data_IF_200728114946
#
_entry.id   IF_200728114946
#
_cell.length_a   1.000
_cell.length_b   1.000
_cell.length_c   1.000
_cell.angle_alpha   90.00
_cell.angle_beta   90.00
_cell.angle_gamma   90.00
#
_symmetry.space_group_name_H-M   'P 1'
#
loop_
_entity.id
_entity.type
_entity.pdbx_description
1 polymer ?
#
# COMPACT_ATOMS: atom_id res chain seq x y z
N UNK A 1 22.65 25.39 6.07
CA UNK A 1 24.18 25.61 6.44
C UNK A 1 24.32 23.65 6.54
N UNK A 2 25.66 23.66 5.87
CA UNK A 2 26.84 22.27 5.47
C UNK A 2 27.52 22.48 6.59
N UNK A 3 27.63 20.91 7.13
CA UNK A 3 28.83 20.94 8.72
C UNK A 3 29.98 21.41 8.16
N UNK A 4 30.68 21.47 7.45
CA UNK A 4 31.57 21.93 6.69
C UNK A 4 31.83 23.55 7.40
N UNK A 5 30.33 24.37 6.90
CA UNK A 5 30.59 25.83 7.28
C UNK A 5 30.60 25.95 8.77
N UNK A 6 30.57 25.52 9.69
CA UNK A 6 30.50 25.40 11.28
C UNK A 6 31.91 25.08 11.42
N UNK A 7 32.71 24.45 11.42
CA UNK A 7 33.83 23.78 11.71
C UNK A 7 34.80 25.04 10.64
N UNK A 8 34.60 25.56 10.00
CA UNK A 8 35.33 26.84 9.33
C UNK A 8 36.82 26.46 9.16
N UNK A 9 37.44 27.10 7.97
CA UNK A 9 38.64 27.22 7.07
C UNK A 9 38.42 27.08 5.86
N UNK A 10 39.53 26.10 4.87
CA UNK A 10 39.77 26.22 3.40
C UNK A 10 38.83 25.06 3.27
N UNK A 11 38.11 25.24 2.01
CA UNK A 11 37.11 24.07 1.42
C UNK A 11 38.38 23.21 0.92
N UNK A 12 39.37 23.11 0.86
CA UNK A 12 40.28 21.90 -0.03
C UNK A 12 41.08 21.07 1.55
N UNK A 13 40.17 21.48 2.72
CA UNK A 13 41.01 20.81 3.48
C UNK A 13 39.47 19.77 4.22
N UNK A 14 38.33 19.59 3.28
CA UNK A 14 37.48 18.77 3.14
C UNK A 14 37.22 17.78 1.93
N UNK A 15 36.94 16.86 2.59
CA UNK A 15 36.39 15.51 1.32
C UNK A 15 35.21 14.81 1.55
N UNK A 16 34.80 14.84 0.86
CA UNK A 16 32.97 13.92 1.38
C UNK A 16 33.27 12.26 0.29
N UNK A 17 32.94 11.51 1.41
CA UNK A 17 33.22 10.32 1.29
C UNK A 17 31.58 9.92 0.92
N UNK A 18 31.42 8.66 0.03
CA UNK A 18 29.98 8.24 0.34
C UNK A 18 30.35 6.79 0.01
N UNK A 19 29.28 5.62 0.32
CA UNK A 19 29.06 4.66 0.64
C UNK A 19 27.78 4.34 0.89
N UNK A 20 27.09 2.84 0.22
CA UNK A 20 25.61 2.62 0.31
C UNK A 20 26.15 1.42 1.29
N UNK A 21 26.56 0.58 1.83
CA UNK A 21 27.38 -0.01 2.82
C UNK A 21 28.10 -0.01 3.68
N UNK A 22 28.22 -0.31 4.92
CA UNK A 22 28.73 -0.45 5.68
C UNK A 22 29.77 -1.87 5.92
N UNK A 23 31.01 -2.04 4.99
CA UNK A 23 31.69 -2.83 5.00
C UNK A 23 33.20 -3.05 4.64
N UNK A 24 34.07 -3.22 5.27
CA UNK A 24 35.59 -3.12 5.07
C UNK A 24 36.14 -2.42 3.52
N UNK A 25 35.51 -3.02 2.87
CA UNK A 25 36.46 -3.45 1.29
C UNK A 25 35.08 -1.70 1.07
N UNK A 26 33.95 -1.53 1.27
CA UNK A 26 33.03 -0.85 0.73
C UNK A 26 34.09 0.39 1.15
N UNK A 27 34.20 1.15 2.32
CA UNK A 27 34.48 1.84 3.67
C UNK A 27 36.43 1.91 3.05
N UNK A 28 36.82 1.03 2.58
CA UNK A 28 38.04 1.20 2.19
C UNK A 28 38.31 1.86 0.58
N UNK A 29 37.58 1.85 -0.44
CA UNK A 29 36.87 2.21 -1.85
C UNK A 29 36.53 3.36 -1.46
N UNK A 30 35.73 4.07 -0.12
CA UNK A 30 35.32 5.25 -0.77
C UNK A 30 36.45 6.39 -0.30
N UNK A 31 37.36 5.75 0.47
CA UNK A 31 38.36 6.57 1.12
C UNK A 31 39.96 6.73 0.06
N UNK A 32 39.16 5.78 -0.59
CA UNK A 32 40.89 5.89 -1.90
C UNK A 32 40.58 6.92 -2.67
N UNK A 33 39.02 6.75 -3.16
CA UNK A 33 38.46 8.15 -4.24
C UNK A 33 37.62 9.13 -3.65
N UNK A 34 37.70 10.11 -2.15
CA UNK A 34 37.33 10.73 -2.05
C UNK A 34 36.33 11.86 -3.44
N UNK A 35 35.15 12.09 -2.58
CA UNK A 35 34.60 13.01 -4.03
C UNK A 35 34.01 14.48 -2.85
N UNK A 36 34.00 15.65 -4.22
CA UNK A 36 33.61 16.80 -3.21
C UNK A 36 32.80 17.22 -2.87
N UNK A 37 32.37 18.21 -1.73
CA UNK A 37 30.66 18.73 -1.78
C UNK A 37 30.23 18.90 -3.01
N UNK A 38 28.93 18.08 -3.14
CA UNK A 38 27.88 18.38 -4.55
C UNK A 38 27.33 19.68 -3.49
N UNK A 39 27.50 21.26 -4.06
CA UNK A 39 26.80 22.13 -3.86
C UNK A 39 25.67 21.92 -4.17
N UNK A 40 24.99 22.11 -5.46
CA UNK A 40 23.69 21.46 -6.10
C UNK A 40 23.03 20.41 -5.16
N UNK A 41 23.43 19.52 -4.70
CA UNK A 41 22.37 18.89 -3.30
C UNK A 41 22.06 19.56 -1.90
N UNK A 42 22.78 20.06 -1.70
CA UNK A 42 22.87 21.11 -0.74
C UNK A 42 21.97 21.79 -1.28
N UNK A 43 21.80 22.90 -1.83
CA UNK A 43 20.78 23.99 -2.25
C UNK A 43 19.68 22.82 -2.75
N UNK A 44 19.66 22.24 -2.99
CA UNK A 44 17.95 21.30 -3.26
C UNK A 44 17.63 20.82 -2.01
N UNK A 45 18.29 20.63 -1.18
CA UNK A 45 17.62 20.54 0.61
C UNK A 45 17.53 21.65 1.00
N UNK A 46 18.09 22.78 1.09
CA UNK A 46 17.89 24.12 1.61
C UNK A 46 16.66 24.90 0.76
N UNK A 47 16.42 24.31 -0.01
CA UNK A 47 14.99 24.66 -1.27
C UNK A 47 14.24 23.89 -0.73
N UNK A 48 14.19 23.07 -0.83
CA UNK A 48 13.22 21.78 0.23
C UNK A 48 12.72 22.38 2.01
N UNK A 49 13.66 22.53 2.80
CA UNK A 49 13.68 23.08 3.85
C UNK A 49 13.39 24.46 3.94
N UNK A 50 13.13 25.47 3.16
CA UNK A 50 12.32 26.55 3.09
C UNK A 50 11.48 26.74 2.58
N UNK A 51 10.49 25.56 1.22
CA UNK A 51 9.37 25.68 1.13
C UNK A 51 8.65 24.94 2.15
N UNK A 52 9.20 24.29 3.10
CA UNK A 52 8.45 23.07 4.15
C UNK A 52 8.40 23.89 5.40
N UNK A 53 9.41 25.10 5.62
CA UNK A 53 9.26 26.69 6.79
C UNK A 53 8.36 27.38 6.40
N UNK A 54 8.11 27.95 4.94
CA UNK A 54 7.43 28.90 4.28
C UNK A 54 5.66 28.64 4.46
N UNK A 55 5.66 27.22 4.11
CA UNK A 55 4.03 26.79 4.57
C UNK A 55 3.56 26.49 6.12
N UNK A 56 5.01 25.84 6.59
CA UNK A 56 4.48 25.88 8.01
C UNK A 56 4.38 27.02 9.02
N UNK A 57 5.13 28.49 8.51
CA UNK A 57 5.10 29.03 9.39
C UNK A 57 3.86 30.61 8.58
N UNK A 58 3.62 30.46 7.27
CA UNK A 58 2.51 30.95 6.67
C UNK A 58 1.03 30.35 6.96
N UNK A 59 0.67 29.27 6.99
CA UNK A 59 -0.44 28.64 6.57
C UNK A 59 -0.80 27.99 8.08
N UNK A 60 0.07 27.82 8.92
CA UNK A 60 -0.57 27.10 10.56
C UNK A 60 -1.32 28.51 11.37
N UNK A 61 -0.65 29.54 10.96
CA UNK A 61 -1.48 30.91 11.61
C UNK A 61 -2.96 31.05 11.13
N UNK A 62 -3.44 30.63 10.25
CA UNK A 62 -4.37 30.87 8.88
C UNK A 62 -5.74 30.03 10.15
N UNK A 63 -4.93 28.28 9.97
CA UNK A 63 -5.21 27.48 10.20
C UNK A 63 -6.00 27.63 11.79
N UNK A 64 -5.55 28.43 12.79
CA UNK A 64 -5.55 28.47 14.42
C UNK A 64 -6.79 29.92 14.29
N UNK A 65 -6.48 30.65 13.11
CA UNK A 65 -7.50 32.10 13.26
C UNK A 65 -9.19 31.21 12.72
N UNK A 66 -8.82 30.18 11.96
CA UNK A 66 -10.00 29.57 11.29
C UNK A 66 -10.62 28.20 11.50
N UNK A 67 -9.80 27.45 12.12
CA UNK A 67 -10.50 25.92 12.69
C UNK A 67 -9.86 25.64 13.75
N UNK A 68 -8.51 25.62 14.74
CA UNK A 68 -8.39 25.22 15.47
C UNK A 68 -7.01 25.60 16.12
N UNK A 69 -6.53 25.90 17.71
CA UNK A 69 -5.41 26.13 18.10
C UNK A 69 -4.50 25.15 18.05
N UNK A 70 -3.45 25.27 17.57
CA UNK A 70 -2.10 24.14 17.83
C UNK A 70 -2.26 23.04 16.38
N UNK A 71 -3.10 23.53 15.15
CA UNK A 71 -2.84 22.96 14.23
C UNK A 71 -1.65 23.42 13.30
N UNK A 72 -0.82 22.19 13.12
CA UNK A 72 0.06 22.50 11.64
C UNK A 72 -0.11 22.00 10.28
N UNK A 73 0.59 23.27 9.17
CA UNK A 73 -0.06 22.98 8.50
C UNK A 73 1.33 22.29 7.64
N UNK A 74 1.13 21.17 6.63
CA UNK A 74 2.86 20.51 6.15
C UNK A 74 2.34 20.39 4.84
N UNK A 75 3.53 20.70 3.97
CA UNK A 75 3.26 21.32 2.56
C UNK A 75 3.36 19.49 1.49
N UNK A 76 3.60 18.61 2.10
CA UNK A 76 3.17 16.71 2.22
C UNK A 76 2.19 16.47 2.80
N UNK A 77 2.12 16.65 4.17
CA UNK A 77 0.89 15.91 5.17
C UNK A 77 -0.29 16.30 5.11
N UNK A 78 -0.72 17.65 4.60
CA UNK A 78 -1.80 18.07 4.27
C UNK A 78 -2.26 17.56 3.11
N UNK A 79 -1.37 16.81 1.67
CA UNK A 79 -1.87 16.09 0.33
C UNK A 79 -2.43 14.68 0.90
N UNK A 80 -1.40 14.19 1.84
CA UNK A 80 -1.44 12.97 2.62
C UNK A 80 -3.01 12.70 3.19
N UNK A 81 -3.35 13.65 4.41
CA UNK A 81 -4.47 14.02 5.02
C UNK A 81 -5.48 14.04 3.68
N UNK A 82 -5.21 14.71 2.77
CA UNK A 82 -6.63 15.06 1.61
C UNK A 82 -6.45 13.31 0.77
N UNK A 83 -5.96 12.80 0.76
CA UNK A 83 -5.90 11.67 -0.20
C UNK A 83 -6.80 10.46 0.96
N UNK A 84 -6.33 10.33 2.30
CA UNK A 84 -7.41 10.03 3.55
C UNK A 84 -8.74 10.44 3.24
N UNK A 85 -8.76 11.56 3.66
CA UNK A 85 -10.46 12.29 3.54
C UNK A 85 -10.88 12.00 2.49
N UNK A 86 -10.67 11.98 1.04
CA UNK A 86 -11.25 11.69 -0.33
C UNK A 86 -11.67 10.37 -0.46
N UNK A 87 -10.76 9.15 0.45
CA UNK A 87 -11.11 7.80 0.43
C UNK A 87 -12.54 8.08 1.15
N UNK A 88 -12.36 8.63 2.63
CA UNK A 88 -13.59 8.41 3.37
C UNK A 88 -14.72 8.74 2.63
N UNK A 89 -14.57 10.28 2.12
CA UNK A 89 -16.06 10.71 1.49
C UNK A 89 -16.40 9.99 0.16
N UNK A 90 -15.30 9.15 -0.36
CA UNK A 90 -16.10 7.91 -1.69
C UNK A 90 -17.01 6.83 -0.77
N UNK A 91 -16.12 6.60 0.55
CA UNK A 91 -16.90 5.33 1.16
C UNK A 91 -18.14 5.61 2.40
N UNK A 92 -18.07 7.02 2.17
CA UNK A 92 -19.19 7.94 2.83
C UNK A 92 -20.33 8.09 1.47
N UNK A 93 -20.10 8.48 0.53
CA UNK A 93 -21.07 8.55 -0.10
C UNK A 93 -21.12 7.12 -1.62
N UNK A 94 -20.68 6.00 -1.37
CA UNK A 94 -21.08 4.71 -1.33
C UNK A 94 -22.29 4.09 -1.67
N UNK A 95 -23.24 4.03 -2.41
CA UNK A 95 -24.85 3.17 -1.94
C UNK A 95 -24.47 2.01 -2.40
N UNK A 96 -24.63 1.13 -1.60
CA UNK A 96 -24.18 -0.56 -2.10
C UNK A 96 -25.45 -0.67 -3.16
N UNK A 97 -25.16 -1.52 -4.15
CA UNK A 97 -26.16 -2.37 -4.78
C UNK A 97 -25.96 -3.59 -4.05
N UNK A 98 -27.93 -4.33 -4.33
CA UNK A 98 -27.50 -5.87 -4.22
C UNK A 98 -26.96 -6.20 -5.63
N UNK A 99 -26.23 -7.67 -5.43
CA UNK A 99 -26.12 -8.46 -6.79
C UNK A 99 -25.95 -9.85 -6.14
N UNK A 100 -26.45 -10.75 -6.71
CA UNK A 100 -26.02 -12.21 -6.51
C UNK A 100 -25.24 -13.17 -7.30
N UNK A 101 -24.58 -13.83 -6.88
CA UNK A 101 -23.83 -14.63 -7.67
C UNK A 101 -24.06 -15.98 -7.48
N UNK A 102 -24.13 -16.90 -8.18
CA UNK A 102 -24.85 -18.36 -8.25
C UNK A 102 -23.73 -19.64 -8.52
N UNK A 103 -23.22 -20.21 -7.62
CA UNK A 103 -22.48 -21.23 -7.51
C UNK A 103 -22.76 -22.88 -7.54
N UNK A 104 -22.46 -23.77 -8.63
CA UNK A 104 -22.62 -25.03 -8.63
C UNK A 104 -21.72 -26.00 -8.04
N UNK A 105 -22.27 -26.38 -7.48
CA UNK A 105 -21.07 -28.19 -6.98
C UNK A 105 -21.69 -28.95 -7.62
N UNK A 106 -20.62 -29.16 -8.90
CA UNK A 106 -21.32 -30.02 -9.56
C UNK A 106 -19.93 -31.29 -9.34
N UNK A 107 -20.30 -32.49 -10.15
CA UNK A 107 -19.21 -33.55 -9.82
C UNK A 107 -18.86 -33.93 -11.34
N UNK A 108 -17.08 -34.59 -11.63
CA UNK A 108 -16.97 -34.95 -12.72
C UNK A 108 -17.34 -36.45 -12.78
N UNK A 109 -17.16 -37.00 -14.10
CA UNK A 109 -17.60 -38.58 -14.62
C UNK A 109 -16.22 -39.66 -13.65
N UNK A 110 -15.38 -38.96 -13.05
CA UNK A 110 -14.49 -39.58 -12.17
C UNK A 110 -15.18 -39.42 -10.73
N UNK A 111 -16.15 -38.77 -10.56
CA UNK A 111 -17.11 -38.16 -8.91
C UNK A 111 -15.85 -37.80 -8.08
N UNK A 112 -14.75 -36.52 -9.12
CA UNK A 112 -14.35 -35.44 -8.13
C UNK A 112 -15.05 -33.73 -8.14
N UNK A 113 -14.87 -33.48 -7.15
CA UNK A 113 -15.91 -32.14 -7.20
C UNK A 113 -15.18 -30.70 -7.96
N UNK A 114 -16.10 -30.65 -8.94
CA UNK A 114 -16.07 -29.20 -9.27
C UNK A 114 -17.06 -27.99 -9.04
N UNK A 115 -16.54 -27.12 -8.27
CA UNK A 115 -17.07 -26.09 -8.13
C UNK A 115 -17.32 -24.82 -9.40
N UNK A 116 -18.43 -24.44 -9.56
CA UNK A 116 -18.57 -23.61 -10.83
C UNK A 116 -19.26 -22.93 -10.03
N UNK A 117 -18.71 -21.23 -11.64
CA UNK A 117 -19.77 -20.32 -10.70
C UNK A 117 -20.61 -19.75 -12.29
N UNK A 118 -21.72 -19.30 -12.25
CA UNK A 118 -22.09 -19.31 -13.13
C UNK A 118 -22.14 -17.63 -13.62
N UNK A 119 -21.48 -17.43 -14.95
CA UNK A 119 -20.92 -16.25 -15.63
C UNK A 119 -21.81 -15.28 -16.77
N UNK A 120 -23.10 -16.19 -17.30
CA UNK A 120 -23.20 -15.63 -18.52
C UNK A 120 -24.75 -16.69 -18.52
N UNK A 121 -25.62 -15.92 -19.08
CA UNK A 121 -27.24 -16.54 -19.40
C UNK A 121 -27.40 -16.03 -20.54
N UNK A 122 -27.85 -16.36 -21.34
CA UNK A 122 -28.17 -15.72 -22.91
C UNK A 122 -26.89 -15.03 -23.56
N UNK A 123 -25.55 -15.51 -23.55
CA UNK A 123 -24.78 -14.94 -23.84
C UNK A 123 -24.30 -13.38 -23.03
N UNK A 124 -24.61 -13.06 -21.69
CA UNK A 124 -24.87 -12.14 -21.35
C UNK A 124 -24.60 -11.68 -19.77
N UNK A 125 -23.78 -11.15 -19.42
CA UNK A 125 -23.07 -11.35 -18.01
C UNK A 125 -24.06 -11.51 -17.15
N UNK A 126 -23.80 -12.87 -16.15
CA UNK A 126 -25.26 -12.88 -15.23
C UNK A 126 -24.98 -12.39 -14.08
N UNK A 127 -25.72 -11.22 -13.72
CA UNK A 127 -25.76 -10.44 -12.49
C UNK A 127 -26.94 -10.15 -12.27
N UNK A 128 -28.13 -10.83 -11.67
CA UNK A 128 -28.96 -10.84 -10.86
C UNK A 128 -29.15 -9.78 -9.57
N UNK A 129 -29.76 -9.01 -9.97
CA UNK A 129 -30.36 -7.84 -8.86
C UNK A 129 -30.90 -8.05 -7.12
N UNK A 130 -31.58 -9.06 -7.64
CA UNK A 130 -32.55 -9.38 -6.53
C UNK A 130 -33.00 -10.95 -6.30
N UNK A 131 -33.66 -11.61 -5.35
CA UNK A 131 -33.59 -12.40 -4.92
C UNK A 131 -34.90 -13.02 -6.05
N UNK A 132 -35.90 -12.47 -6.51
CA UNK A 132 -36.70 -13.27 -7.47
C UNK A 132 -35.83 -13.50 -8.85
N UNK A 133 -34.98 -13.20 -9.45
CA UNK A 133 -34.11 -13.33 -10.40
C UNK A 133 -33.56 -14.24 -10.24
N UNK A 134 -32.56 -14.52 -8.99
CA UNK A 134 -32.04 -15.49 -8.55
C UNK A 134 -32.47 -16.86 -8.00
N UNK A 135 -33.88 -17.18 -7.60
CA UNK A 135 -34.58 -18.03 -7.93
C UNK A 135 -35.34 -18.52 -9.09
N UNK A 136 -35.14 -17.95 -10.07
CA UNK A 136 -36.03 -18.24 -11.32
C UNK A 136 -34.46 -18.82 -12.41
N UNK A 137 -33.43 -17.76 -11.86
CA UNK A 137 -31.60 -18.72 -12.50
C UNK A 137 -31.57 -19.84 -11.93
N UNK A 138 -31.70 -20.24 -10.72
CA UNK A 138 -31.66 -21.71 -9.91
C UNK A 138 -32.28 -22.70 -10.10
N UNK A 139 -33.85 -21.95 -10.46
CA UNK A 139 -34.75 -23.43 -10.83
C UNK A 139 -34.45 -24.00 -12.35
N UNK A 140 -34.01 -22.84 -13.01
CA UNK A 140 -33.53 -23.49 -14.53
C UNK A 140 -32.13 -24.44 -14.49
N UNK A 141 -31.03 -23.82 -13.69
CA UNK A 141 -29.88 -23.92 -14.05
C UNK A 141 -30.26 -25.67 -12.48
N UNK A 142 -31.33 -26.25 -11.72
CA UNK A 142 -31.40 -27.51 -11.22
C UNK A 142 -31.90 -28.52 -12.53
N UNK A 143 -32.53 -28.19 -13.92
CA UNK A 143 -33.38 -28.93 -14.08
C UNK A 143 -32.17 -29.03 -15.41
N UNK A 144 -30.86 -28.01 -15.63
CA UNK A 144 -29.82 -28.24 -17.06
C UNK A 144 -29.13 -29.28 -17.07
N UNK A 145 -28.70 -29.53 -18.03
CA UNK A 145 -27.65 -30.74 -18.00
C UNK A 145 -26.24 -29.52 -18.24
N UNK A 146 -24.90 -30.21 -17.71
CA UNK A 146 -23.54 -29.31 -17.49
C UNK A 146 -23.67 -30.26 -18.57
N UNK A 147 -22.63 -29.72 -19.40
CA UNK A 147 -21.64 -30.52 -20.46
C UNK A 147 -19.78 -29.55 -20.56
N UNK A 148 -18.94 -30.06 -20.64
CA UNK A 148 -17.54 -29.06 -20.85
C UNK A 148 -17.85 -28.26 -22.21
N UNK A 149 -17.90 -27.19 -21.98
CA UNK A 149 -17.71 -26.34 -23.53
C UNK A 149 -16.52 -26.46 -23.68
N UNK A 150 -15.47 -25.97 -22.97
CA UNK A 150 -14.05 -25.57 -23.31
C UNK A 150 -12.98 -26.12 -22.28
N UNK A 151 -11.96 -26.53 -22.32
CA UNK A 151 -10.83 -26.73 -21.51
C UNK A 151 -9.43 -26.23 -21.75
N UNK A 152 -8.93 -25.34 -21.18
CA UNK A 152 -7.85 -24.75 -21.90
C UNK A 152 -6.89 -24.85 -20.28
N UNK A 153 -5.96 -25.35 -21.16
CA UNK A 153 -4.38 -25.67 -20.06
C UNK A 153 -3.64 -24.64 -20.43
N UNK A 154 -3.70 -23.83 -19.87
CA UNK A 154 -2.17 -23.05 -19.95
C UNK A 154 -1.14 -23.06 -18.88
N UNK A 155 0.19 -23.01 -19.28
CA UNK A 155 1.24 -23.32 -18.08
C UNK A 155 1.36 -21.66 -17.49
N UNK A 156 1.59 -21.05 -16.32
CA UNK A 156 1.84 -20.21 -15.82
C UNK A 156 2.84 -19.80 -15.09
N UNK A 157 3.15 -19.03 -15.19
CA UNK A 157 5.05 -18.86 -14.56
C UNK A 157 4.56 -17.33 -13.90
N UNK A 158 5.32 -17.27 -12.49
CA UNK A 158 5.41 -15.87 -11.54
C UNK A 158 7.13 -15.42 -12.02
N UNK A 159 7.17 -14.38 -11.91
CA UNK A 159 8.63 -13.73 -12.10
C UNK A 159 9.02 -13.60 -10.55
N UNK A 160 9.49 -13.76 -9.83
CA UNK A 160 10.39 -13.23 -8.11
C UNK A 160 10.10 -11.79 -8.24
N UNK A 161 9.83 -11.33 -6.80
CA UNK A 161 9.73 -10.18 -6.47
C UNK A 161 11.05 -9.19 -7.00
N UNK A 162 10.77 -7.89 -7.17
CA UNK A 162 12.13 -7.06 -7.70
C UNK A 162 12.54 -6.98 -5.81
N UNK A 163 13.97 -6.73 -6.00
CA UNK A 163 14.63 -5.95 -4.80
C UNK A 163 13.92 -5.83 -4.42
N UNK A 164 14.38 -5.98 -2.52
CA UNK A 164 13.94 -4.83 -1.86
C UNK A 164 14.26 -3.80 -1.80
N UNK A 165 13.42 -2.49 -1.74
CA UNK A 165 13.36 -0.80 -1.63
C UNK A 165 12.58 -0.43 -0.75
N UNK A 166 12.96 0.47 0.18
CA UNK A 166 12.41 1.19 1.15
C UNK A 166 10.83 1.41 1.35
N UNK A 167 10.22 1.70 0.27
CA UNK A 167 8.53 1.40 -0.25
C UNK A 167 7.90 0.15 -0.17
N UNK A 168 8.88 -1.04 -0.43
CA UNK A 168 8.17 -2.26 -0.45
C UNK A 168 8.37 -2.90 0.70
N UNK A 169 9.63 -2.35 1.26
CA UNK A 169 9.63 -3.42 3.08
C UNK A 169 8.74 -2.53 3.73
N UNK A 170 8.17 -1.10 3.78
CA UNK A 170 7.50 -0.84 4.55
C UNK A 170 6.09 -0.60 4.54
N UNK A 171 5.80 -1.42 3.09
CA UNK A 171 4.65 -2.28 2.37
C UNK A 171 4.15 -3.35 2.92
N UNK A 172 5.05 -4.83 3.55
CA UNK A 172 5.16 -5.88 4.06
C UNK A 172 4.32 -5.59 4.97
N UNK A 173 3.31 -6.98 5.35
CA UNK A 173 2.50 -7.51 6.30
C UNK A 173 3.28 -7.26 7.32
N UNK A 174 3.18 -6.35 8.75
CA UNK A 174 3.15 -6.48 9.83
C UNK A 174 3.53 -8.13 10.22
N UNK A 175 4.45 -9.05 10.48
CA UNK A 175 3.82 -10.41 11.02
C UNK A 175 3.29 -10.60 12.15
N UNK A 176 2.30 -11.14 12.03
CA UNK A 176 1.12 -11.14 13.18
C UNK A 176 1.60 -11.69 14.66
N UNK A 177 2.79 -12.54 14.56
CA UNK A 177 3.45 -12.08 15.82
C UNK A 177 4.19 -11.60 16.64
N UNK A 178 4.00 -10.21 16.22
CA UNK A 178 4.28 -8.91 16.42
C UNK A 178 2.92 -8.13 17.30
N UNK A 179 1.71 -8.90 17.06
CA UNK A 179 0.75 -8.24 17.51
C UNK A 179 0.34 -9.44 18.73
N UNK A 180 1.31 -10.77 19.40
CA UNK A 180 0.66 -11.53 20.28
C UNK A 180 1.40 -10.33 21.62
N UNK A 181 0.09 -9.45 21.75
CA UNK A 181 1.03 -8.94 23.10
C UNK A 181 0.59 -9.86 24.62
N UNK A 182 1.39 -10.08 25.43
CA UNK A 182 1.49 -10.43 26.58
C UNK A 182 -0.31 -10.64 27.80
N UNK A 183 -1.24 -11.25 26.56
CA UNK A 183 -1.93 -11.87 27.70
C UNK A 183 -1.75 -12.92 29.16
N UNK A 184 -0.56 -12.07 30.26
CA UNK A 184 -0.94 -12.59 31.33
C UNK A 184 -1.94 -13.63 31.93
N UNK A 185 -1.78 -14.66 32.03
CA UNK A 185 -2.96 -15.41 32.43
C UNK A 185 -3.41 -14.88 34.12
N UNK A 186 -3.97 -14.05 34.32
CA UNK A 186 -5.07 -14.33 35.55
C UNK A 186 -6.02 -15.39 35.56
N UNK A 187 -5.10 -15.95 35.98
CA UNK A 187 -6.08 -17.09 37.29
C UNK A 187 -7.47 -16.56 37.77
N UNK A 188 -8.47 -17.15 36.95
CA UNK A 188 -9.44 -17.17 37.93
C UNK A 188 -10.37 -18.53 37.91
N UNK A 189 -9.77 -19.63 38.69
CA UNK A 189 -10.46 -20.67 39.26
C UNK A 189 -11.56 -19.79 40.79
N UNK A 190 -12.94 -20.39 41.00
CA UNK A 190 -13.68 -20.01 42.28
C UNK A 190 -14.75 -18.93 41.50
N UNK A 191 -16.08 -19.18 41.46
CA UNK A 191 -16.99 -19.81 42.66
C UNK A 191 -18.12 -20.43 41.45
#
# INVERSE_FOLDING_TARGET
>A
MAPAEVIGGDDARYSRVVFNEITKNAIRQAFEQPGELNINRVNAQQARRFMDRVVGYMVSPLLWKKIARGLSAGRVQSVAVRLVVEREREIKAFVPEEFWEIDANTSTPSGEALPLQVTHQNDKPFRPVNREQTLAAVSLLEKARYSVLEREDKPTSSKPGARLSPQRYNRRPVPGWLWREENHDDGAASV
#
